data_IF_540713321099
#
_entry.id   IF_540713321099
#
_cell.length_a   1.000
_cell.length_b   1.000
_cell.length_c   1.000
_cell.angle_alpha   90.00
_cell.angle_beta   90.00
_cell.angle_gamma   90.00
#
_symmetry.space_group_name_H-M   'P 1'
#
loop_
_entity.id
_entity.type
_entity.pdbx_description
1 polymer ?
#
# COMPACT_ATOMS: atom_id res chain seq x y z
N UNK A 1 -27.74 -3.06 -14.58
CA UNK A 1 -27.29 -2.27 -13.28
C UNK A 1 -26.49 -0.87 -13.71
N UNK A 2 -27.00 -0.09 -13.38
CA UNK A 2 -26.98 1.48 -13.07
C UNK A 2 -25.69 1.72 -12.47
N UNK A 3 -24.29 2.45 -12.56
CA UNK A 3 -23.68 2.92 -11.80
C UNK A 3 -23.95 4.45 -11.49
N UNK A 4 -24.57 4.52 -10.17
CA UNK A 4 -24.94 5.91 -9.77
C UNK A 4 -23.64 6.79 -9.52
N UNK A 5 -23.32 7.64 -11.03
CA UNK A 5 -22.53 8.77 -10.33
C UNK A 5 -22.93 9.61 -10.28
N UNK A 6 -22.15 10.53 -8.69
CA UNK A 6 -22.78 11.60 -8.30
C UNK A 6 -21.33 12.65 -8.11
N UNK A 7 -21.70 13.76 -8.76
CA UNK A 7 -20.83 14.71 -8.78
C UNK A 7 -20.85 15.56 -7.65
N UNK A 8 -20.20 16.23 -6.97
CA UNK A 8 -19.98 17.33 -5.75
C UNK A 8 -19.16 18.22 -6.16
N UNK A 9 -19.44 19.79 -5.62
CA UNK A 9 -18.41 20.85 -5.45
C UNK A 9 -18.12 20.95 -4.40
N UNK A 10 -17.16 20.63 -3.32
CA UNK A 10 -16.62 21.32 -2.21
C UNK A 10 -15.57 22.35 -2.35
N UNK A 11 -15.52 22.73 -0.97
CA UNK A 11 -14.40 23.98 -0.67
C UNK A 11 -13.35 23.38 -0.03
N UNK A 12 -11.99 22.93 -0.05
CA UNK A 12 -11.03 22.50 0.87
C UNK A 12 -10.03 23.46 1.02
N UNK A 13 -9.22 23.97 1.68
CA UNK A 13 -8.14 24.76 2.07
C UNK A 13 -8.55 26.00 0.95
N UNK A 14 -9.64 26.70 1.32
CA UNK A 14 -10.02 28.02 0.18
C UNK A 14 -9.92 27.46 -1.70
N UNK A 15 -9.76 25.93 -2.10
CA UNK A 15 -9.76 25.70 -3.36
C UNK A 15 -10.69 24.95 -3.19
N UNK A 16 -11.49 25.29 -4.96
CA UNK A 16 -12.78 24.65 -4.94
C UNK A 16 -12.40 23.54 -6.01
N UNK A 17 -12.46 22.24 -4.91
CA UNK A 17 -12.21 20.84 -5.33
C UNK A 17 -13.71 20.31 -6.25
N UNK A 18 -13.94 19.21 -6.93
CA UNK A 18 -14.80 18.34 -7.20
C UNK A 18 -14.52 16.86 -7.31
N UNK A 19 -15.58 16.27 -6.94
CA UNK A 19 -15.78 15.16 -5.89
C UNK A 19 -16.26 14.25 -7.41
N UNK A 20 -15.91 13.16 -8.16
CA UNK A 20 -17.02 12.26 -8.50
C UNK A 20 -16.76 11.01 -7.54
N UNK A 21 -17.81 10.47 -7.22
CA UNK A 21 -18.53 9.78 -6.71
C UNK A 21 -19.18 8.57 -7.60
N UNK A 22 -18.60 7.38 -7.16
CA UNK A 22 -19.48 6.07 -8.33
C UNK A 22 -19.68 5.19 -6.79
N UNK A 23 -20.97 5.09 -7.30
CA UNK A 23 -21.30 3.94 -6.32
C UNK A 23 -21.40 2.64 -6.80
N UNK A 24 -21.27 1.32 -5.99
CA UNK A 24 -20.08 0.26 -6.62
C UNK A 24 -21.07 -0.54 -5.31
N UNK A 25 -22.71 -1.13 -5.98
CA UNK A 25 -22.49 -2.31 -5.33
C UNK A 25 -21.89 -3.52 -4.44
N UNK A 26 -21.97 -4.22 -3.79
CA UNK A 26 -21.24 -5.71 -3.64
C UNK A 26 -21.02 -6.43 -4.34
N UNK A 27 -21.78 -6.98 -5.68
CA UNK A 27 -21.76 -7.66 -6.50
C UNK A 27 -20.90 -6.78 -7.91
N UNK A 28 -21.01 -5.36 -7.95
CA UNK A 28 -20.18 -5.42 -8.77
C UNK A 28 -18.69 -5.59 -8.11
N UNK A 29 -18.48 -5.36 -7.05
CA UNK A 29 -16.60 -5.35 -6.79
C UNK A 29 -15.63 -6.53 -7.78
N UNK A 30 -16.19 -7.22 -7.91
CA UNK A 30 -15.77 -8.32 -7.99
C UNK A 30 -15.15 -8.49 -9.78
N UNK A 31 -16.15 -7.34 -10.28
CA UNK A 31 -16.39 -7.31 -11.73
C UNK A 31 -15.65 -5.73 -12.03
N UNK A 32 -14.89 -5.01 -11.15
CA UNK A 32 -14.20 -3.86 -10.97
C UNK A 32 -12.95 -4.39 -11.20
N UNK A 33 -12.63 -5.41 -9.83
CA UNK A 33 -11.18 -6.01 -9.54
C UNK A 33 -10.91 -6.91 -11.03
N UNK A 34 -11.99 -7.02 -11.83
CA UNK A 34 -11.49 -8.37 -12.69
C UNK A 34 -10.51 -7.66 -13.89
N UNK A 35 -10.43 -5.93 -13.67
CA UNK A 35 -10.04 -5.10 -14.52
C UNK A 35 -8.71 -4.65 -13.76
N UNK A 36 -7.49 -5.45 -13.98
CA UNK A 36 -6.04 -4.94 -13.44
C UNK A 36 -6.10 -3.16 -13.65
N UNK A 37 -6.51 -2.30 -14.63
CA UNK A 37 -6.54 -0.85 -14.58
C UNK A 37 -7.62 -0.12 -13.87
N UNK A 38 -8.60 -1.15 -13.60
CA UNK A 38 -9.94 -0.28 -12.78
C UNK A 38 -9.26 0.60 -11.44
N UNK A 39 -8.55 0.01 -10.76
CA UNK A 39 -7.95 1.14 -9.67
C UNK A 39 -7.17 1.79 -10.08
N UNK A 40 -6.27 1.87 -11.20
CA UNK A 40 -5.97 2.84 -11.79
C UNK A 40 -6.21 4.36 -11.94
N UNK A 41 -7.87 4.58 -12.36
CA UNK A 41 -8.69 5.46 -12.07
C UNK A 41 -9.20 5.98 -10.88
N UNK A 42 -8.95 5.31 -9.47
CA UNK A 42 -9.83 5.85 -8.43
C UNK A 42 -8.72 6.21 -7.88
N UNK A 43 -8.66 7.80 -7.54
CA UNK A 43 -7.79 8.70 -6.57
C UNK A 43 -7.52 8.20 -5.09
N UNK A 44 -9.22 7.27 -4.72
CA UNK A 44 -9.51 7.03 -3.22
C UNK A 44 -10.71 6.12 -3.07
N UNK A 45 -10.58 5.00 -2.47
CA UNK A 45 -11.71 4.33 -1.94
C UNK A 45 -12.53 4.06 -0.92
N UNK A 46 -13.28 4.33 -0.73
CA UNK A 46 -14.46 4.85 0.64
C UNK A 46 -15.12 3.41 0.72
N UNK A 47 -15.70 2.73 2.11
CA UNK A 47 -16.24 1.67 2.24
C UNK A 47 -16.89 2.44 3.84
N UNK A 48 -18.51 1.69 3.44
CA UNK A 48 -19.55 2.31 4.24
C UNK A 48 -20.08 1.62 4.77
N UNK A 49 -20.11 1.44 6.14
CA UNK A 49 -21.11 0.37 6.62
C UNK A 49 -21.70 0.78 7.66
N UNK A 50 -23.26 -0.11 8.32
CA UNK A 50 -24.44 0.50 8.92
C UNK A 50 -23.61 0.24 10.62
N UNK A 51 -22.89 0.94 11.07
CA UNK A 51 -22.78 1.15 12.79
C UNK A 51 -23.25 0.13 13.60
N UNK A 52 -25.33 0.02 13.13
CA UNK A 52 -25.71 -1.36 14.40
C UNK A 52 -25.80 -2.28 13.61
N UNK A 53 -25.15 -2.20 12.55
CA UNK A 53 -24.97 -3.85 11.56
C UNK A 53 -23.75 -4.39 11.90
N UNK A 54 -23.15 -5.47 12.48
CA UNK A 54 -22.17 -6.17 12.27
C UNK A 54 -22.03 -7.01 10.83
N UNK A 55 -22.70 -7.56 10.43
CA UNK A 55 -22.55 -7.91 9.16
C UNK A 55 -22.46 -7.33 8.22
N UNK A 56 -22.52 -6.15 7.85
CA UNK A 56 -22.32 -4.70 6.95
C UNK A 56 -20.84 -4.62 7.43
N UNK A 57 -20.38 -4.37 8.90
CA UNK A 57 -18.99 -4.30 9.27
C UNK A 57 -18.21 -5.60 8.26
N UNK A 58 -18.48 -6.37 8.61
CA UNK A 58 -17.61 -7.25 8.29
C UNK A 58 -17.95 -7.75 6.48
N UNK A 59 -18.87 -7.50 6.01
CA UNK A 59 -18.70 -7.27 4.81
C UNK A 59 -17.61 -6.36 3.89
N UNK A 60 -17.92 -5.21 4.68
CA UNK A 60 -16.91 -3.67 4.40
C UNK A 60 -15.54 -4.24 4.18
N UNK A 61 -15.22 -4.97 6.01
CA UNK A 61 -13.79 -5.04 5.97
C UNK A 61 -13.49 -6.07 4.61
N UNK A 62 -13.76 -7.09 4.71
CA UNK A 62 -14.29 -8.16 3.20
C UNK A 62 -13.47 -7.35 2.29
N UNK A 63 -14.46 -6.37 1.88
CA UNK A 63 -13.99 -5.86 0.74
C UNK A 63 -12.82 -4.64 0.67
N UNK A 64 -12.68 -4.47 2.15
CA UNK A 64 -11.19 -3.63 1.53
C UNK A 64 -10.09 -4.03 1.50
N UNK A 65 -10.38 -5.37 2.13
CA UNK A 65 -9.29 -6.76 2.20
C UNK A 65 -9.37 -6.75 0.58
N UNK A 66 -9.71 -6.78 -0.37
CA UNK A 66 -9.99 -7.56 -1.47
C UNK A 66 -9.36 -6.42 -2.48
N UNK A 67 -9.76 -5.07 -2.35
CA UNK A 67 -9.36 -3.66 -2.99
C UNK A 67 -7.70 -3.35 -2.64
N UNK A 68 -7.28 -3.57 -1.61
CA UNK A 68 -5.66 -3.63 -0.99
C UNK A 68 -4.98 -4.47 -1.33
N UNK A 69 -5.73 -6.25 -1.70
CA UNK A 69 -4.86 -6.89 -2.08
C UNK A 69 -4.64 -6.97 -3.92
N UNK A 70 -5.51 -6.78 -4.37
CA UNK A 70 -5.62 -6.29 -5.99
C UNK A 70 -4.59 -4.93 -6.15
N UNK A 71 -4.36 -3.82 -5.34
CA UNK A 71 -3.70 -2.77 -5.19
C UNK A 71 -2.43 -3.24 -5.26
N UNK A 72 -1.78 -4.42 -4.56
CA UNK A 72 -0.67 -4.54 -3.92
C UNK A 72 0.10 -6.05 -5.34
N UNK A 73 -1.13 -6.23 -5.92
CA UNK A 73 -0.47 -7.10 -6.81
C UNK A 73 -0.60 -6.67 -8.23
N UNK A 74 -1.60 -5.75 -8.52
CA UNK A 74 -1.60 -4.51 -9.67
C UNK A 74 -0.77 -3.67 -9.59
N UNK A 75 -0.02 -3.20 -8.92
CA UNK A 75 1.27 -2.36 -7.96
C UNK A 75 0.36 -0.66 -8.29
N UNK A 76 -1.89 -0.70 -8.37
CA UNK A 76 -2.30 0.60 -8.03
C UNK A 76 -2.43 0.40 -6.81
N UNK A 77 -1.66 0.71 -5.91
CA UNK A 77 -2.03 0.95 -4.67
C UNK A 77 -2.94 2.16 -4.78
N UNK A 78 -4.63 1.95 -4.22
CA UNK A 78 -5.33 2.88 -3.71
C UNK A 78 -5.65 3.47 -2.49
N UNK A 79 -5.23 4.56 -2.18
CA UNK A 79 -5.94 5.25 -0.48
C UNK A 79 -7.62 4.48 -0.16
N UNK A 80 -7.69 4.48 1.46
CA UNK A 80 -8.64 3.54 1.83
C UNK A 80 -9.74 4.55 3.09
N UNK A 81 -10.40 4.85 3.28
CA UNK A 81 -11.36 5.31 3.96
C UNK A 81 -12.39 4.53 4.22
N UNK A 82 -12.42 4.19 6.03
CA UNK A 82 -14.18 3.26 6.18
C UNK A 82 -14.98 4.14 6.87
N UNK A 83 -16.06 4.04 6.83
CA UNK A 83 -17.61 4.94 7.05
C UNK A 83 -18.33 4.43 7.75
N UNK A 84 -18.51 5.37 8.92
CA UNK A 84 -19.28 4.24 9.92
C UNK A 84 -20.83 4.95 9.96
N UNK A 85 -22.07 4.56 8.83
CA UNK A 85 -22.63 5.31 8.76
C UNK A 85 -23.67 4.81 9.97
N UNK A 86 -24.94 5.68 9.98
CA UNK A 86 -25.97 5.83 10.77
C UNK A 86 -25.40 5.67 12.47
N UNK A 87 -24.28 6.08 12.66
CA UNK A 87 -24.14 6.68 13.96
C UNK A 87 -24.95 7.46 14.74
N UNK A 88 -26.13 7.71 14.87
CA UNK A 88 -27.03 8.09 15.81
C UNK A 88 -27.87 6.65 16.21
N UNK A 89 -27.44 5.59 15.98
CA UNK A 89 -28.36 4.37 16.44
C UNK A 89 -26.93 3.80 17.38
N UNK A 90 -27.67 3.18 18.18
CA UNK A 90 -26.96 1.74 18.90
C UNK A 90 -25.77 1.16 18.62
N UNK A 91 -24.39 1.44 18.35
CA UNK A 91 -23.36 0.53 17.64
C UNK A 91 -23.73 -0.59 18.24
N UNK A 92 -23.36 -2.04 16.98
CA UNK A 92 -23.74 -3.31 17.34
C UNK A 92 -22.20 -3.73 18.26
N UNK A 93 -22.13 -4.72 19.74
CA UNK A 93 -21.62 -5.04 20.45
C UNK A 93 -20.41 -5.10 19.70
N UNK A 94 -19.02 -4.42 20.39
CA UNK A 94 -17.88 -4.54 19.51
C UNK A 94 -17.30 -3.87 18.89
N UNK A 95 -18.14 -2.93 18.31
CA UNK A 95 -17.95 -1.61 16.71
C UNK A 95 -16.56 -1.69 17.00
N UNK A 96 -16.38 -0.58 18.46
CA UNK A 96 -15.00 0.00 18.55
C UNK A 96 -13.79 -0.98 19.01
N UNK A 97 -13.67 -2.09 19.72
CA UNK A 97 -12.63 -2.68 19.21
C UNK A 97 -12.78 -2.97 17.95
N UNK A 98 -13.40 -3.80 17.07
CA UNK A 98 -13.05 -4.22 16.07
C UNK A 98 -12.64 -3.07 14.72
N UNK A 99 -13.15 -1.74 15.07
CA UNK A 99 -12.53 -0.71 14.43
C UNK A 99 -11.20 -0.37 14.20
N UNK A 100 -11.26 -0.45 16.01
CA UNK A 100 -9.49 0.01 16.51
C UNK A 100 -8.70 -1.25 15.78
N UNK A 101 -8.66 -2.63 15.88
CA UNK A 101 -8.14 -3.47 15.33
C UNK A 101 -8.09 -3.66 13.98
N UNK A 102 -8.66 -3.18 13.17
CA UNK A 102 -8.92 -3.30 11.67
C UNK A 102 -7.80 -2.35 10.91
N UNK A 103 -8.12 -0.85 11.92
CA UNK A 103 -7.67 0.17 11.34
C UNK A 103 -6.22 0.11 11.75
N UNK A 104 -5.71 -0.27 12.81
CA UNK A 104 -4.69 -0.64 13.31
C UNK A 104 -3.54 -1.55 12.47
N UNK A 105 -4.02 -2.62 11.93
CA UNK A 105 -3.84 -3.98 11.61
C UNK A 105 -3.68 -3.72 10.37
N UNK A 106 -4.32 -2.95 9.63
CA UNK A 106 -4.20 -2.60 7.85
C UNK A 106 -3.49 -0.55 7.87
N UNK A 107 -2.73 0.25 9.14
CA UNK A 107 -2.38 0.66 8.93
C UNK A 107 -3.11 2.27 8.25
N UNK A 108 -4.72 2.08 8.28
CA UNK A 108 -5.61 3.35 7.99
C UNK A 108 -6.32 4.06 8.78
N UNK A 109 -6.72 5.23 8.54
CA UNK A 109 -7.75 6.10 9.57
C UNK A 109 -8.58 5.14 10.25
N UNK A 110 -8.63 5.52 11.25
CA UNK A 110 -10.27 5.01 12.53
C UNK A 110 -11.35 5.21 11.33
N UNK A 111 -12.62 4.52 11.61
CA UNK A 111 -13.68 4.41 11.08
C UNK A 111 -14.28 6.38 11.41
N UNK A 112 -14.52 6.90 9.92
CA UNK A 112 -15.05 7.98 10.16
C UNK A 112 -17.27 8.07 10.55
N UNK A 113 -17.23 8.35 12.06
CA UNK A 113 -18.48 8.42 12.06
C UNK A 113 -19.95 9.43 11.73
N UNK A 114 -20.56 8.53 10.62
CA UNK A 114 -21.65 9.77 10.12
C UNK A 114 -22.95 9.66 10.89
N UNK A 115 -23.91 10.23 10.71
CA UNK A 115 -25.35 10.38 10.86
C UNK A 115 -26.09 11.58 9.97
N UNK A 116 -27.07 10.78 9.08
CA UNK A 116 -27.88 11.61 8.69
C UNK A 116 -28.81 12.65 9.69
N UNK A 117 -28.94 12.40 10.88
CA UNK A 117 -29.77 13.06 11.29
C UNK A 117 -29.28 14.26 11.93
N UNK A 118 -27.57 14.24 12.15
CA UNK A 118 -26.60 15.33 12.86
C UNK A 118 -26.06 15.70 11.74
N UNK A 119 -26.36 15.99 10.35
CA UNK A 119 -25.72 17.19 9.24
C UNK A 119 -24.66 17.34 8.95
N UNK A 120 -23.56 15.74 9.74
CA UNK A 120 -21.95 15.80 9.24
C UNK A 120 -21.54 16.13 8.15
N UNK A 121 -22.02 15.82 7.04
CA UNK A 121 -22.17 15.25 6.04
C UNK A 121 -20.37 16.04 5.43
N UNK A 122 -20.46 17.17 5.82
CA UNK A 122 -19.55 18.32 4.88
C UNK A 122 -17.59 18.28 5.56
N UNK A 123 -18.02 17.00 6.89
CA UNK A 123 -16.06 16.47 7.67
C UNK A 123 -16.02 15.40 6.70
N UNK A 124 -16.90 14.47 5.92
CA UNK A 124 -16.71 13.62 5.07
C UNK A 124 -16.07 14.09 3.55
N UNK A 125 -16.41 14.81 2.90
CA UNK A 125 -15.77 15.43 1.48
C UNK A 125 -14.64 16.39 2.34
N UNK A 126 -14.28 16.38 3.18
CA UNK A 126 -13.28 17.01 3.33
C UNK A 126 -12.07 16.33 3.96
N UNK A 127 -12.13 14.96 4.21
CA UNK A 127 -11.29 13.74 4.60
C UNK A 127 -11.26 13.09 3.26
N UNK A 128 -12.05 12.93 2.77
CA UNK A 128 -11.83 12.20 1.06
C UNK A 128 -10.73 13.44 0.46
N UNK A 129 -11.28 14.49 0.32
CA UNK A 129 -10.09 15.26 -0.74
C UNK A 129 -8.96 15.41 0.08
N UNK A 130 -8.92 15.35 1.73
CA UNK A 130 -7.60 15.63 2.54
C UNK A 130 -6.67 13.86 2.01
N UNK A 131 -7.23 12.65 1.90
CA UNK A 131 -6.33 11.49 2.10
C UNK A 131 -6.24 11.41 0.34
N UNK A 132 -7.44 12.07 -0.74
CA UNK A 132 -6.88 12.00 -2.14
C UNK A 132 -5.71 12.66 -2.14
N UNK A 133 -5.49 13.96 -1.66
CA UNK A 133 -4.49 14.66 -2.05
C UNK A 133 -3.10 14.26 -1.30
N UNK A 134 -3.00 13.88 -0.11
CA UNK A 134 -1.84 12.89 0.47
C UNK A 134 -2.11 10.87 0.40
N UNK A 135 -2.17 10.68 -0.57
CA UNK A 135 -1.96 9.20 -0.53
C UNK A 135 -1.39 8.18 0.31
N UNK A 136 -0.17 8.91 0.65
CA UNK A 136 1.14 8.14 1.06
C UNK A 136 0.54 7.88 2.50
N UNK A 137 -0.23 8.78 3.31
CA UNK A 137 -0.74 8.60 4.51
C UNK A 137 -1.98 7.33 4.72
N UNK A 138 -2.83 6.95 3.76
CA UNK A 138 -3.83 6.47 3.99
C UNK A 138 -3.86 4.83 2.85
N UNK A 139 -3.17 4.73 2.31
CA UNK A 139 -2.99 3.47 1.38
C UNK A 139 -2.79 2.29 2.55
N UNK A 140 -4.23 1.61 2.50
CA UNK A 140 -4.42 0.67 3.24
C UNK A 140 -2.97 -0.61 3.38
N UNK A 141 -1.89 -1.23 3.98
CA UNK A 141 -1.08 -2.06 4.19
C UNK A 141 -1.46 -3.58 4.46
N UNK A 142 -1.89 -4.20 3.94
CA UNK A 142 -2.08 -5.92 4.39
C UNK A 142 -1.05 -6.28 4.78
N UNK A 143 -1.34 -7.61 5.92
CA UNK A 143 -0.48 -8.60 6.27
C UNK A 143 0.40 -8.92 5.13
N UNK A 144 0.03 -8.80 3.97
CA UNK A 144 0.55 -9.92 2.78
C UNK A 144 1.79 -8.41 2.43
N UNK A 145 1.56 -7.61 1.81
CA UNK A 145 1.77 -6.29 1.40
C UNK A 145 2.88 -6.02 2.16
N UNK A 146 3.19 -6.02 3.85
CA UNK A 146 3.86 -5.68 4.88
C UNK A 146 4.56 -6.37 4.58
N UNK A 147 4.59 -8.17 4.44
CA UNK A 147 5.32 -9.13 4.52
C UNK A 147 6.57 -9.07 3.02
N UNK A 148 5.74 -8.79 2.12
CA UNK A 148 6.48 -8.20 0.58
C UNK A 148 7.47 -7.44 0.46
N UNK A 149 6.67 -6.09 1.25
CA UNK A 149 7.71 -4.90 1.40
C UNK A 149 8.91 -5.08 2.26
N UNK A 150 8.94 -5.90 3.58
CA UNK A 150 10.00 -6.45 4.33
C UNK A 150 10.58 -7.40 3.54
N UNK A 151 10.20 -8.68 2.79
CA UNK A 151 11.39 -9.49 2.19
C UNK A 151 12.33 -8.72 1.25
N UNK A 152 11.57 -7.92 0.52
CA UNK A 152 12.12 -7.44 -0.67
C UNK A 152 13.43 -6.30 0.00
N UNK A 153 13.03 -5.47 1.23
CA UNK A 153 14.02 -4.89 1.76
C UNK A 153 15.56 -5.97 2.10
N UNK A 154 14.97 -7.43 2.52
CA UNK A 154 15.93 -8.43 3.16
C UNK A 154 16.60 -9.18 2.07
N UNK A 155 16.22 -9.21 0.94
CA UNK A 155 16.66 -9.81 -0.09
C UNK A 155 17.73 -8.52 -0.59
N UNK A 156 17.29 -7.31 -0.76
CA UNK A 156 17.97 -6.47 -1.16
C UNK A 156 19.56 -5.77 -0.82
N UNK A 157 19.21 -5.98 0.95
CA UNK A 157 20.23 -5.96 1.70
C UNK A 157 21.23 -7.39 2.04
N UNK A 158 20.78 -8.91 1.72
CA UNK A 158 21.69 -9.79 1.18
C UNK A 158 22.51 -9.31 -0.24
N UNK A 159 21.81 -9.17 -0.91
CA UNK A 159 22.14 -8.83 -2.76
C UNK A 159 23.33 -8.04 -2.50
N UNK A 160 23.28 -7.06 -2.05
CA UNK A 160 24.19 -5.24 -1.41
C UNK A 160 25.68 -6.14 -0.99
N UNK A 161 25.18 -7.28 -0.54
CA UNK A 161 26.01 -7.93 1.01
C UNK A 161 27.18 -9.15 -0.29
N UNK A 162 26.59 -9.75 -1.06
CA UNK A 162 26.94 -10.71 -1.82
C UNK A 162 27.62 -10.55 -2.88
N UNK A 163 27.47 -9.23 -3.74
CA UNK A 163 28.17 -8.48 -4.57
C UNK A 163 29.26 -8.32 -3.85
N UNK A 164 29.37 -7.25 -3.03
CA UNK A 164 30.80 -6.76 -2.28
C UNK A 164 31.56 -8.01 -1.78
N UNK A 165 30.83 -9.20 -1.51
CA UNK A 165 31.70 -10.09 -1.10
C UNK A 165 32.56 -10.83 -2.30
N UNK A 166 32.27 -10.54 -3.56
CA UNK A 166 32.25 -11.29 -4.67
C UNK A 166 33.32 -9.99 -5.32
N UNK A 167 33.31 -8.86 -5.71
CA UNK A 167 34.11 -7.96 -5.94
C UNK A 167 35.66 -8.16 -5.05
N UNK A 168 34.96 -8.28 -3.87
CA UNK A 168 36.43 -8.50 -2.59
C UNK A 168 37.74 -10.20 -3.36
N UNK A 169 36.58 -10.56 -3.51
CA UNK A 169 37.49 -12.30 -3.61
C UNK A 169 37.72 -12.17 -5.19
N UNK A 170 37.27 -11.09 -6.08
CA UNK A 170 37.49 -11.22 -7.31
C UNK A 170 38.42 -10.16 -7.52
N UNK A 171 38.93 -9.19 -6.86
CA UNK A 171 39.97 -8.38 -6.44
C UNK A 171 41.37 -8.99 -5.70
N UNK A 172 41.06 -9.99 -4.86
CA UNK A 172 41.98 -10.86 -3.95
C UNK A 172 42.65 -11.66 -4.65
N UNK A 173 41.78 -12.70 -5.68
CA UNK A 173 42.53 -13.68 -6.25
C UNK A 173 43.15 -12.86 -7.67
N UNK A 174 42.89 -11.93 -8.35
CA UNK A 174 43.27 -10.94 -9.62
C UNK A 174 44.59 -10.68 -8.99
N UNK A 175 45.18 -9.96 -7.53
CA UNK A 175 46.22 -9.24 -6.99
C UNK A 175 47.21 -10.08 -6.51
N UNK A 176 46.69 -12.08 -6.07
CA UNK A 176 47.60 -12.88 -5.49
C UNK A 176 47.36 -13.81 -7.32
N UNK A 177 46.81 -13.72 -8.14
CA UNK A 177 47.76 -13.53 -9.36
C UNK A 177 48.73 -13.25 -9.95
N UNK A 178 48.43 -11.86 -10.02
CA UNK A 178 49.56 -10.44 -10.48
C UNK A 178 50.61 -10.76 -9.17
N UNK A 179 50.92 -10.95 -7.92
CA UNK A 179 52.26 -11.49 -7.45
C UNK A 179 52.74 -13.29 -7.54
N UNK A 180 52.18 -13.74 -7.98
CA UNK A 180 52.57 -14.79 -9.04
C UNK A 180 53.29 -14.76 -10.30
N UNK A 181 52.71 -13.99 -10.50
CA UNK A 181 53.39 -13.43 -12.36
C UNK A 181 54.30 -12.89 -11.88
N UNK A 182 54.44 -11.88 -10.91
CA UNK A 182 55.47 -10.81 -10.79
C UNK A 182 56.70 -11.39 -10.19
N UNK A 183 56.50 -12.19 -8.91
CA UNK A 183 57.29 -12.97 -8.66
C UNK A 183 57.84 -14.55 -9.50
N UNK A 184 57.32 -15.18 -10.44
CA UNK A 184 57.87 -16.05 -11.04
C UNK A 184 58.83 -15.26 -12.33
N UNK A 185 58.19 -13.72 -12.53
CA UNK A 185 59.32 -13.15 -13.73
C UNK A 185 60.62 -12.55 -12.74
N UNK A 186 60.44 -12.38 -11.33
CA UNK A 186 61.78 -12.01 -10.71
C UNK A 186 62.54 -13.32 -10.61
N UNK A 187 62.10 -14.72 -10.57
CA UNK A 187 62.68 -15.69 -10.20
C UNK A 187 63.47 -16.82 -11.50
N UNK A 188 62.96 -16.30 -12.95
CA UNK A 188 63.43 -16.72 -14.09
C UNK A 188 64.44 -14.87 -14.81
N UNK A 189 64.84 -14.25 -13.62
CA UNK A 189 65.74 -13.39 -14.34
C UNK A 189 67.52 -13.85 -13.31
N UNK A 190 67.50 -14.94 -12.96
CA UNK A 190 68.31 -15.30 -12.45
C UNK A 190 69.65 -16.26 -12.81
N UNK A 191 69.11 -16.92 -13.85
CA UNK A 191 69.59 -18.45 -13.86
C UNK A 191 70.56 -18.17 -15.81
N UNK A 192 71.36 -17.27 -16.00
CA UNK A 192 71.96 -17.25 -17.19
C UNK A 192 72.88 -16.20 -17.70
N UNK A 193 74.45 -16.58 -17.27
CA UNK A 193 75.15 -16.33 -18.62
C UNK A 193 76.88 -16.60 -17.53
N UNK A 194 77.37 -17.54 -17.92
CA UNK A 194 78.85 -17.83 -17.31
C UNK A 194 79.51 -18.15 -18.68
N UNK A 195 80.19 -17.01 -19.78
CA UNK A 195 80.93 -17.98 -20.79
C UNK A 195 82.22 -18.33 -20.53
#
# INVERSE_FOLDING_TARGET
>A
MGCHRRIRTTLYKGIKKTLFLLEIHEDGVSKLLSSKESLARCDIAVFVYDSSDESSWKRATELLMDVAGDGEDTSYEVPCLIVAAKDDLDSFPMAIQNSTRVSQDMGIEAPIPISSKLSDFNNIFRRIVNAAEHPHLSIPETEAGRSRKQYHRLINRSLMVVSGMLIVWHLTTVLFLMHLKLGVVENVGDHGWIF
#
